data_IF_275144678924
#
_entry.id   IF_275144678924
#
_cell.length_a   1.000
_cell.length_b   1.000
_cell.length_c   1.000
_cell.angle_alpha   90.00
_cell.angle_beta   90.00
_cell.angle_gamma   90.00
#
_symmetry.space_group_name_H-M   'P 1'
#
loop_
_entity.id
_entity.type
_entity.pdbx_description
1 polymer ?
#
# COMPACT_ATOMS: atom_id res chain seq x y z
N UNK A 1 69.48 7.15 -44.09
CA UNK A 1 68.15 6.93 -44.15
C UNK A 1 67.54 6.12 -42.76
N UNK A 2 68.03 6.18 -41.71
CA UNK A 2 67.33 5.13 -40.80
C UNK A 2 67.26 6.30 -39.28
N UNK A 3 66.54 6.89 -39.38
CA UNK A 3 66.28 8.07 -37.99
C UNK A 3 64.27 8.50 -38.12
N UNK A 4 63.76 8.19 -39.48
CA UNK A 4 62.63 8.59 -39.67
C UNK A 4 61.79 7.08 -39.07
N UNK A 5 62.13 6.10 -38.60
CA UNK A 5 61.17 5.25 -38.54
C UNK A 5 60.81 4.95 -37.00
N UNK A 6 61.59 5.83 -36.30
CA UNK A 6 61.27 5.89 -34.56
C UNK A 6 60.24 6.78 -34.01
N UNK A 7 59.96 7.89 -34.92
CA UNK A 7 58.97 8.71 -34.28
C UNK A 7 57.61 8.21 -34.59
N UNK A 8 57.37 7.10 -35.05
CA UNK A 8 55.61 6.29 -36.22
C UNK A 8 55.29 5.42 -34.95
N UNK A 9 56.42 5.08 -33.70
CA UNK A 9 55.97 4.16 -32.48
C UNK A 9 55.59 4.83 -31.50
N UNK A 10 55.52 5.83 -31.30
CA UNK A 10 55.15 6.95 -30.14
C UNK A 10 53.74 7.12 -29.91
N UNK A 11 53.44 7.23 -32.01
CA UNK A 11 51.89 7.58 -31.91
C UNK A 11 50.88 6.84 -31.69
N UNK A 12 51.16 5.54 -31.82
CA UNK A 12 50.26 4.20 -31.54
C UNK A 12 49.85 3.64 -30.53
N UNK A 13 50.54 4.40 -29.12
CA UNK A 13 50.21 4.24 -28.20
C UNK A 13 49.23 5.13 -27.01
N UNK A 14 48.34 6.19 -27.69
CA UNK A 14 47.29 7.16 -27.16
C UNK A 14 46.22 6.99 -27.41
N UNK A 15 46.05 5.91 -28.01
CA UNK A 15 44.58 5.63 -28.26
C UNK A 15 43.79 4.93 -27.43
N UNK A 16 44.26 4.88 -26.54
CA UNK A 16 42.91 4.45 -25.38
C UNK A 16 41.67 4.87 -25.53
N UNK A 17 40.87 4.66 -26.93
CA UNK A 17 39.69 4.86 -27.48
C UNK A 17 38.78 4.13 -26.10
N UNK A 18 38.66 4.74 -25.19
CA UNK A 18 37.70 4.30 -24.03
C UNK A 18 35.83 4.26 -24.76
N UNK A 19 35.88 3.69 -25.61
CA UNK A 19 34.26 3.54 -25.84
C UNK A 19 33.59 2.77 -24.97
N UNK A 20 33.49 3.16 -23.76
CA UNK A 20 32.85 2.54 -22.13
C UNK A 20 31.40 2.65 -23.28
N UNK A 21 30.06 2.16 -23.84
CA UNK A 21 28.94 2.53 -23.56
C UNK A 21 28.20 2.37 -22.74
N UNK A 22 27.54 3.95 -22.58
CA UNK A 22 27.52 3.86 -21.34
C UNK A 22 25.97 2.82 -20.83
N UNK A 23 26.00 2.66 -19.36
CA UNK A 23 24.44 1.92 -18.97
C UNK A 23 23.44 2.77 -19.25
N UNK A 24 23.22 4.15 -19.32
CA UNK A 24 22.03 5.44 -19.21
C UNK A 24 22.05 5.52 -20.47
N UNK A 25 20.97 5.76 -20.78
CA UNK A 25 20.19 6.37 -22.11
C UNK A 25 19.09 7.54 -21.84
N UNK A 26 19.67 8.70 -22.90
CA UNK A 26 18.52 9.47 -22.43
C UNK A 26 17.16 9.59 -23.42
N UNK A 27 15.83 8.83 -22.80
CA UNK A 27 14.46 8.79 -23.70
C UNK A 27 13.88 9.66 -23.43
N UNK A 28 13.16 10.53 -24.13
CA UNK A 28 11.94 11.60 -24.60
C UNK A 28 10.48 10.41 -24.88
N UNK A 29 9.51 10.97 -23.47
CA UNK A 29 8.48 10.56 -23.19
C UNK A 29 7.59 11.51 -24.00
N UNK A 30 6.34 11.27 -25.03
CA UNK A 30 5.74 12.24 -25.60
C UNK A 30 4.31 11.18 -25.74
N UNK A 31 3.29 12.22 -24.99
CA UNK A 31 1.86 12.14 -25.52
C UNK A 31 1.01 12.66 -26.14
N UNK A 32 0.55 12.31 -27.69
CA UNK A 32 0.14 13.11 -28.25
C UNK A 32 -1.67 12.48 -28.02
N UNK A 33 -2.19 13.87 -28.32
CA UNK A 33 -3.94 13.75 -27.52
C UNK A 33 -3.67 13.85 -26.38
N UNK A 34 -3.30 14.42 -25.64
CA UNK A 34 -3.29 14.58 -24.23
C UNK A 34 -2.50 15.80 -23.53
N UNK A 35 -2.47 16.22 -22.82
CA UNK A 35 -2.38 17.68 -22.41
C UNK A 35 -1.89 17.30 -20.60
N UNK A 36 -0.65 17.67 -20.06
CA UNK A 36 -0.96 17.01 -18.71
C UNK A 36 -1.04 15.56 -17.99
N UNK A 37 -0.85 15.04 -18.96
CA UNK A 37 -0.16 13.97 -18.11
C UNK A 37 0.90 12.75 -17.41
N UNK A 38 0.52 12.47 -16.94
CA UNK A 38 1.54 12.22 -15.57
C UNK A 38 1.82 10.12 -15.89
N UNK A 39 3.01 10.02 -16.35
CA UNK A 39 3.39 8.47 -16.70
C UNK A 39 4.63 8.07 -16.05
N UNK A 40 4.31 6.86 -15.18
CA UNK A 40 5.39 6.19 -15.01
C UNK A 40 6.10 4.84 -15.71
N UNK A 41 6.65 4.82 -15.84
CA UNK A 41 8.19 4.26 -16.42
C UNK A 41 8.30 3.32 -15.78
N UNK A 42 8.90 1.98 -16.24
CA UNK A 42 9.08 0.63 -14.94
C UNK A 42 9.88 -0.38 -15.84
N UNK A 43 11.16 -0.28 -15.33
CA UNK A 43 12.29 -1.50 -15.74
C UNK A 43 12.84 -2.05 -14.61
N UNK A 44 13.27 -3.53 -14.66
CA UNK A 44 14.16 -3.91 -13.38
C UNK A 44 13.71 -3.69 -11.98
N UNK A 45 12.34 -3.20 -11.79
CA UNK A 45 11.96 -2.90 -10.29
C UNK A 45 11.75 -0.69 -10.27
N UNK A 46 13.13 -0.93 -10.70
CA UNK A 46 12.72 0.66 -11.21
C UNK A 46 11.53 1.83 -11.55
N UNK A 47 11.51 2.86 -10.74
CA UNK A 47 9.88 2.99 -11.31
C UNK A 47 10.53 5.17 -11.30
N UNK A 48 10.12 5.54 -12.63
CA UNK A 48 10.49 6.76 -12.99
C UNK A 48 9.28 7.43 -12.95
N UNK A 49 9.19 8.63 -12.80
CA UNK A 49 8.01 9.95 -12.68
C UNK A 49 8.06 10.13 -13.68
N UNK A 50 7.60 10.33 -15.00
CA UNK A 50 7.67 11.14 -15.95
C UNK A 50 6.65 12.64 -16.69
N UNK A 51 6.08 13.41 -16.77
CA UNK A 51 5.64 14.77 -16.87
C UNK A 51 5.86 14.96 -18.66
N UNK A 52 5.25 14.20 -19.35
CA UNK A 52 5.49 14.62 -20.71
C UNK A 52 4.95 15.60 -21.34
N UNK A 53 5.68 16.52 -22.21
CA UNK A 53 7.12 16.18 -23.17
C UNK A 53 8.30 16.53 -21.76
N UNK A 54 9.13 14.90 -21.64
CA UNK A 54 10.13 15.33 -20.89
C UNK A 54 11.02 13.89 -21.19
N UNK A 55 12.44 14.59 -21.15
CA UNK A 55 13.56 13.32 -21.24
C UNK A 55 14.27 13.24 -19.95
N UNK A 56 14.49 11.65 -20.07
CA UNK A 56 14.96 11.27 -18.98
C UNK A 56 15.93 10.35 -19.08
N UNK A 57 16.89 10.05 -18.09
CA UNK A 57 17.70 9.13 -17.74
C UNK A 57 17.20 7.68 -17.48
N UNK A 58 17.36 6.70 -18.16
CA UNK A 58 16.75 5.23 -18.07
C UNK A 58 17.90 4.48 -18.63
N UNK A 59 18.04 3.52 -17.32
CA UNK A 59 19.31 2.29 -17.47
C UNK A 59 18.59 1.41 -18.09
N UNK A 60 19.52 0.91 -19.34
CA UNK A 60 19.32 0.24 -20.27
C UNK A 60 19.42 -1.34 -19.43
N UNK A 61 18.50 -1.66 -20.26
CA UNK A 61 17.51 -3.83 -19.45
C UNK A 61 17.60 -4.18 -20.62
N UNK A 62 17.87 -5.71 -20.63
CA UNK A 62 17.08 -6.87 -21.39
C UNK A 62 15.39 -7.14 -20.87
N UNK A 63 15.44 -6.48 -19.83
CA UNK A 63 13.33 -6.68 -19.22
C UNK A 63 12.90 -5.51 -20.44
N UNK A 64 11.75 -5.95 -20.36
CA UNK A 64 10.25 -5.04 -21.01
C UNK A 64 10.36 -3.88 -20.45
N UNK A 65 10.47 -2.42 -20.96
CA UNK A 65 10.14 -1.02 -20.50
C UNK A 65 8.97 -1.07 -20.28
N UNK A 66 8.25 -0.86 -19.43
CA UNK A 66 6.57 -0.81 -18.88
C UNK A 66 6.29 0.94 -18.61
N UNK A 67 5.53 1.33 -19.27
CA UNK A 67 5.30 2.97 -19.52
C UNK A 67 3.54 2.85 -18.80
N UNK A 68 3.38 3.09 -17.93
CA UNK A 68 1.67 3.30 -17.71
C UNK A 68 1.15 4.52 -17.56
N UNK A 69 0.76 6.00 -18.51
CA UNK A 69 0.55 7.32 -18.07
C UNK A 69 -1.04 7.39 -18.31
N UNK A 70 -1.48 8.43 -17.30
CA UNK A 70 -2.77 8.48 -16.93
C UNK A 70 -2.76 10.25 -17.63
N UNK A 71 -3.47 10.31 -18.35
CA UNK A 71 -4.04 11.40 -18.82
C UNK A 71 -5.49 11.96 -18.32
N UNK A 72 -6.19 13.43 -18.37
CA UNK A 72 -6.99 13.71 -17.87
C UNK A 72 -8.26 13.28 -18.74
N UNK A 73 -9.39 13.32 -18.19
CA UNK A 73 -10.69 12.06 -18.31
C UNK A 73 -10.34 10.94 -18.00
N UNK A 74 -9.90 10.57 -17.00
CA UNK A 74 -9.64 9.12 -16.77
C UNK A 74 -9.29 8.58 -17.91
N UNK A 75 -8.22 8.68 -18.69
CA UNK A 75 -7.53 8.29 -20.04
C UNK A 75 -6.35 7.03 -19.12
N UNK A 76 -6.21 6.08 -19.77
CA UNK A 76 -4.84 5.08 -19.13
C UNK A 76 -4.16 4.27 -20.36
N UNK A 77 -3.63 4.45 -20.28
CA UNK A 77 -3.13 3.61 -21.46
C UNK A 77 -1.09 3.28 -20.66
N UNK A 78 -0.97 1.62 -21.08
CA UNK A 78 -0.16 1.07 -20.64
C UNK A 78 0.71 0.17 -21.93
N UNK A 79 1.84 1.07 -22.27
CA UNK A 79 2.77 0.53 -23.45
C UNK A 79 3.89 -0.67 -23.01
N UNK A 80 4.21 -1.39 -23.39
CA UNK A 80 5.39 -2.46 -23.57
C UNK A 80 6.37 -1.76 -24.16
N UNK A 81 7.69 -1.79 -23.95
CA UNK A 81 8.61 -1.25 -25.11
C UNK A 81 9.55 -2.94 -24.44
N UNK A 82 9.55 -3.47 -25.66
CA UNK A 82 10.82 -4.33 -26.06
C UNK A 82 12.23 -3.81 -26.36
N UNK A 83 13.22 -3.74 -25.71
CA UNK A 83 14.73 -3.42 -26.04
C UNK A 83 15.02 -4.18 -26.95
N UNK A 84 15.78 -3.38 -27.75
CA UNK A 84 16.40 -3.60 -29.08
C UNK A 84 17.97 -4.02 -28.81
N UNK A 85 18.85 -4.60 -30.06
CA UNK A 85 20.19 -4.89 -29.85
C UNK A 85 20.72 -3.36 -30.47
N UNK A 86 22.07 -2.93 -29.78
CA UNK A 86 22.51 -1.48 -30.98
C UNK A 86 23.18 -2.47 -31.80
N UNK A 87 23.34 -1.67 -33.20
CA UNK A 87 23.90 -2.46 -34.51
C UNK A 87 25.48 -2.32 -33.97
N UNK A 88 25.70 -1.08 -33.71
CA UNK A 88 27.09 -0.92 -33.17
C UNK A 88 27.57 -2.26 -32.42
N UNK A 89 26.82 -2.31 -31.03
CA UNK A 89 27.66 -3.69 -30.45
C UNK A 89 27.71 -4.58 -31.19
N UNK A 90 27.06 -5.05 -32.39
CA UNK A 90 27.25 -6.05 -33.07
C UNK A 90 28.27 -5.95 -34.18
N UNK A 91 28.64 -4.87 -34.15
CA UNK A 91 30.33 -5.16 -34.96
C UNK A 91 31.13 -5.52 -34.37
N UNK A 92 31.32 -4.83 -32.93
CA UNK A 92 32.27 -5.27 -31.84
C UNK A 92 31.98 -6.85 -31.57
N UNK A 93 31.22 -7.26 -31.88
CA UNK A 93 30.37 -8.78 -31.86
C UNK A 93 31.09 -9.63 -32.66
N UNK A 94 31.38 -9.14 -34.03
CA UNK A 94 32.05 -9.34 -35.01
C UNK A 94 33.55 -9.47 -35.15
N UNK A 95 34.00 -8.87 -34.34
CA UNK A 95 35.63 -8.08 -34.54
C UNK A 95 36.67 -8.37 -33.22
N UNK A 96 35.97 -8.67 -32.29
CA UNK A 96 36.92 -9.45 -31.18
C UNK A 96 35.65 -9.29 -30.31
N UNK A 97 35.69 -10.88 -30.33
CA UNK A 97 34.35 -11.83 -29.03
C UNK A 97 34.85 -11.60 -28.06
N UNK A 98 35.84 -10.40 -27.29
CA UNK A 98 35.88 -10.12 -25.55
C UNK A 98 34.90 -8.64 -25.49
N UNK A 99 34.95 -8.21 -26.08
CA UNK A 99 33.68 -7.10 -26.18
C UNK A 99 32.07 -7.43 -25.72
N UNK A 100 31.91 -8.42 -26.60
CA UNK A 100 30.51 -9.08 -26.52
C UNK A 100 30.12 -9.42 -24.98
N UNK A 101 31.13 -10.55 -24.64
CA UNK A 101 31.01 -10.89 -22.83
C UNK A 101 30.62 -9.79 -21.79
N UNK A 102 31.72 -8.45 -22.27
CA UNK A 102 31.21 -7.42 -21.55
C UNK A 102 29.93 -6.62 -21.51
N UNK A 103 29.54 -6.70 -22.80
CA UNK A 103 28.37 -5.62 -23.44
C UNK A 103 27.26 -6.13 -22.97
N UNK A 104 27.48 -7.71 -22.65
CA UNK A 104 26.05 -9.00 -22.90
C UNK A 104 25.92 -8.22 -20.96
N UNK A 105 27.21 -8.56 -20.37
CA UNK A 105 26.91 -9.04 -18.61
C UNK A 105 26.53 -7.39 -17.64
N UNK A 106 27.27 -6.47 -18.76
CA UNK A 106 26.88 -4.97 -18.28
C UNK A 106 25.23 -3.97 -19.04
N UNK A 107 24.86 -5.12 -19.68
CA UNK A 107 23.25 -5.17 -20.06
C UNK A 107 23.30 -4.06 -21.44
N UNK A 108 24.71 -3.29 -21.48
CA UNK A 108 25.16 -1.86 -21.90
C UNK A 108 24.62 -2.29 -24.13
N UNK A 109 24.62 -3.95 -23.60
CA UNK A 109 23.92 -3.82 -25.13
C UNK A 109 22.19 -3.84 -25.53
N UNK A 110 22.31 -3.82 -24.96
CA UNK A 110 20.26 -3.17 -24.71
C UNK A 110 19.51 -1.96 -24.86
N UNK A 111 19.40 -1.87 -26.02
CA UNK A 111 18.75 -0.18 -26.10
C UNK A 111 17.12 -0.01 -26.36
N UNK A 112 16.83 0.86 -25.59
CA UNK A 112 15.18 1.39 -25.71
C UNK A 112 15.43 2.34 -26.95
N UNK A 113 14.52 2.88 -28.16
CA UNK A 113 13.76 3.72 -28.52
C UNK A 113 14.20 4.95 -27.50
N UNK A 114 14.70 5.96 -28.87
CA UNK A 114 15.07 7.56 -28.23
C UNK A 114 14.02 8.23 -28.07
N UNK A 115 12.61 7.93 -28.44
CA UNK A 115 11.46 8.24 -28.46
C UNK A 115 10.26 7.50 -28.28
N UNK A 116 10.08 7.50 -26.87
CA UNK A 116 8.45 6.49 -26.70
C UNK A 116 7.14 7.32 -26.42
N UNK A 117 6.30 7.32 -27.58
CA UNK A 117 5.20 7.45 -28.24
C UNK A 117 3.91 7.16 -27.27
N UNK A 118 3.41 7.67 -26.19
CA UNK A 118 2.54 7.14 -25.86
C UNK A 118 0.61 7.96 -26.50
N UNK A 119 0.63 7.32 -27.47
CA UNK A 119 -0.74 8.27 -28.23
C UNK A 119 -2.29 7.66 -27.46
N UNK A 120 -3.09 9.07 -27.09
CA UNK A 120 -3.61 9.37 -26.84
C UNK A 120 -5.38 9.47 -27.80
N UNK A 121 -4.96 9.73 -28.62
CA UNK A 121 -5.53 11.07 -29.81
C UNK A 121 -7.27 9.56 -29.71
N UNK A 122 -7.16 8.27 -29.96
CA UNK A 122 -8.03 7.67 -29.98
C UNK A 122 -8.82 7.09 -28.73
N UNK A 123 -7.97 7.53 -28.04
CA UNK A 123 -8.82 6.70 -26.20
C UNK A 123 -10.15 8.32 -25.66
N UNK A 124 -11.42 7.73 -25.69
CA UNK A 124 -12.54 8.43 -25.59
C UNK A 124 -12.67 8.57 -23.80
N UNK A 125 -12.66 10.28 -23.91
CA UNK A 125 -12.71 10.75 -22.34
C UNK A 125 -13.68 9.31 -21.77
N UNK A 126 -13.80 9.02 -20.34
CA UNK A 126 -14.27 8.10 -19.81
C UNK A 126 -14.92 8.98 -18.36
N UNK A 127 -15.79 8.90 -17.89
CA UNK A 127 -16.00 9.75 -16.52
C UNK A 127 -15.57 8.56 -15.27
N UNK A 128 -14.71 9.19 -14.13
CA UNK A 128 -14.90 8.20 -13.45
C UNK A 128 -15.83 7.82 -12.96
N UNK A 129 -15.89 6.07 -12.16
CA UNK A 129 -16.80 5.62 -11.76
C UNK A 129 -17.03 6.34 -10.39
N UNK A 130 -18.60 6.59 -10.00
CA UNK A 130 -19.02 7.07 -8.94
C UNK A 130 -18.08 6.23 -7.33
N UNK A 131 -17.87 6.87 -6.49
CA UNK A 131 -17.65 6.60 -5.11
C UNK A 131 -17.89 5.64 -4.72
N UNK A 132 -17.33 4.36 -4.46
CA UNK A 132 -17.99 3.02 -3.96
C UNK A 132 -19.09 3.20 -2.93
N UNK A 133 -19.36 4.69 -2.06
CA UNK A 133 -20.68 4.88 -1.45
C UNK A 133 -21.65 5.57 -2.14
N UNK A 134 -21.84 5.41 -3.42
CA UNK A 134 -22.90 5.34 -3.88
C UNK A 134 -23.13 4.05 -4.80
N UNK A 135 -22.65 3.22 -4.41
CA UNK A 135 -23.28 2.05 -4.87
C UNK A 135 -24.69 1.28 -4.78
N UNK A 136 -25.54 0.98 -5.83
CA UNK A 136 -26.48 0.63 -5.03
C UNK A 136 -26.79 -0.44 -4.36
N UNK A 137 -25.95 -0.92 -4.17
CA UNK A 137 -25.96 -2.20 -3.15
C UNK A 137 -25.00 -1.70 -2.28
N UNK A 138 -24.64 -0.66 -1.63
CA UNK A 138 -24.30 -0.27 -0.83
C UNK A 138 -25.37 0.63 -0.15
N UNK A 139 -25.94 0.37 1.20
CA UNK A 139 -26.93 1.56 1.57
C UNK A 139 -26.13 2.62 2.16
N UNK A 140 -26.97 3.83 1.82
CA UNK A 140 -26.51 4.80 2.14
C UNK A 140 -26.22 5.03 3.36
N UNK A 141 -25.14 5.82 4.20
CA UNK A 141 -24.79 5.74 5.68
C UNK A 141 -26.05 6.41 6.53
N UNK A 142 -26.99 7.38 5.52
CA UNK A 142 -28.44 7.85 6.65
C UNK A 142 -29.75 6.82 6.70
N UNK A 143 -29.60 5.07 5.97
CA UNK A 143 -30.43 4.01 5.69
C UNK A 143 -29.91 3.14 7.17
N UNK A 144 -28.55 3.23 7.42
CA UNK A 144 -27.72 2.48 8.50
C UNK A 144 -29.08 3.26 9.89
N UNK A 145 -29.72 2.27 10.58
CA UNK A 145 -29.79 2.78 11.82
C UNK A 145 -28.43 2.47 12.63
N UNK A 146 -28.34 3.94 12.46
CA UNK A 146 -26.82 4.15 13.50
C UNK A 146 -27.78 3.86 15.17
N UNK A 147 -27.70 2.92 15.98
CA UNK A 147 -27.39 2.77 16.89
C UNK A 147 -27.10 4.03 17.56
N UNK A 148 -28.91 4.98 18.25
CA UNK A 148 -28.95 6.02 19.13
C UNK A 148 -28.07 5.72 20.28
N UNK A 149 -27.17 5.99 20.30
CA UNK A 149 -25.91 5.87 21.40
C UNK A 149 -26.00 7.58 21.66
N UNK A 150 -27.24 8.11 22.12
CA UNK A 150 -27.37 9.04 23.08
C UNK A 150 -27.02 9.20 24.34
N UNK A 151 -26.21 9.89 25.19
CA UNK A 151 -25.87 9.79 26.39
C UNK A 151 -27.46 9.52 27.66
N UNK A 152 -27.92 10.00 26.39
CA UNK A 152 -29.46 9.90 27.27
C UNK A 152 -30.01 8.90 27.93
N UNK A 153 -29.97 8.33 26.92
CA UNK A 153 -30.85 6.80 26.98
C UNK A 153 -30.21 5.83 26.08
N UNK A 154 -29.42 4.30 26.91
CA UNK A 154 -28.95 3.61 26.49
C UNK A 154 -29.79 2.56 25.56
N UNK A 155 -30.53 2.35 24.28
CA UNK A 155 -30.96 1.60 23.86
C UNK A 155 -30.72 0.88 22.90
N UNK A 156 -30.87 -0.92 22.89
CA UNK A 156 -30.84 -1.20 21.96
C UNK A 156 -31.46 -1.25 20.47
N UNK A 157 -30.77 -1.50 19.42
CA UNK A 157 -31.78 -1.43 18.28
C UNK A 157 -33.37 -2.39 18.69
N UNK A 158 -32.98 -3.58 18.89
CA UNK A 158 -34.11 -4.26 19.58
C UNK A 158 -35.32 -3.76 20.40
N UNK A 159 -35.20 -2.74 21.41
CA UNK A 159 -35.37 -1.86 22.24
C UNK A 159 -36.68 -1.11 21.37
N UNK A 160 -36.30 -0.87 19.97
CA UNK A 160 -37.03 0.44 20.06
C UNK A 160 -38.51 0.71 19.30
N UNK A 161 -39.27 -0.34 19.77
CA UNK A 161 -40.80 -0.79 20.14
C UNK A 161 -41.01 -1.31 21.10
N UNK A 162 -39.98 -1.03 22.40
CA UNK A 162 -40.30 -1.30 23.73
C UNK A 162 -40.48 -0.10 24.25
N UNK A 163 -41.85 0.12 25.32
CA UNK A 163 -42.46 0.90 26.18
C UNK A 163 -41.62 1.61 27.15
N UNK A 164 -41.48 3.06 26.97
CA UNK A 164 -40.34 3.82 28.30
C UNK A 164 -41.39 3.61 29.41
N UNK A 165 -40.11 2.70 30.37
CA UNK A 165 -40.29 2.45 31.67
C UNK A 165 -39.94 3.45 32.58
N UNK A 166 -40.97 3.97 33.23
CA UNK A 166 -40.69 5.04 34.50
C UNK A 166 -39.98 4.51 35.18
N UNK A 167 -38.50 5.08 35.61
CA UNK A 167 -37.78 4.80 36.80
C UNK A 167 -38.48 5.29 38.27
N UNK A 168 -39.56 4.63 38.46
CA UNK A 168 -39.65 4.98 39.61
C UNK A 168 -38.71 4.72 40.80
N UNK A 169 -38.41 6.43 41.04
CA UNK A 169 -37.54 6.56 42.51
C UNK A 169 -37.96 5.75 43.35
N UNK A 170 -36.97 4.91 44.43
CA UNK A 170 -37.30 4.10 45.38
C UNK A 170 -37.68 5.49 46.59
N UNK A 171 -38.96 6.02 46.97
CA UNK A 171 -39.33 6.41 48.18
C UNK A 171 -37.96 6.49 49.01
N UNK A 172 -37.11 7.17 49.64
CA UNK A 172 -36.32 6.64 50.65
C UNK A 172 -37.24 7.30 52.27
N UNK A 173 -38.21 6.40 52.42
CA UNK A 173 -39.35 6.97 53.63
C UNK A 173 -38.48 8.25 54.42
N UNK A 174 -39.08 9.45 54.67
CA UNK A 174 -38.41 10.00 55.17
C UNK A 174 -38.76 9.97 56.79
N UNK A 175 -37.54 9.40 57.49
CA UNK A 175 -37.64 9.01 58.97
C UNK A 175 -37.47 10.83 59.35
N UNK A 176 -38.40 10.53 60.26
CA UNK A 176 -38.83 11.76 60.45
C UNK A 176 -37.55 12.37 61.74
N UNK A 177 -36.51 13.10 61.60
CA UNK A 177 -35.50 13.54 62.73
C UNK A 177 -36.54 14.61 63.53
N UNK A 178 -36.54 14.17 64.67
CA UNK A 178 -37.18 14.35 66.13
C UNK A 178 -35.75 14.54 66.49
N UNK A 179 -35.25 16.43 66.99
CA UNK A 179 -34.73 17.08 67.77
C UNK A 179 -32.78 16.68 68.25
N UNK A 180 -32.23 17.69 67.61
CA UNK A 180 -30.72 17.99 68.77
C UNK A 180 -30.04 17.08 69.08
N UNK A 181 -29.24 16.86 68.38
CA UNK A 181 -27.62 17.70 68.73
C UNK A 181 -26.35 17.29 67.74
N UNK A 182 -25.64 18.35 67.91
CA UNK A 182 -24.61 18.16 66.74
C UNK A 182 -23.20 18.44 67.45
N UNK A 183 -23.34 17.59 68.51
CA UNK A 183 -21.44 17.27 68.93
C UNK A 183 -21.63 15.15 69.23
N UNK A 184 -21.80 14.59 68.24
CA UNK A 184 -21.25 13.76 68.66
C UNK A 184 -20.79 12.86 67.23
N UNK A 185 -19.99 12.46 67.06
CA UNK A 185 -18.50 11.81 67.09
C UNK A 185 -18.62 10.76 66.41
N UNK A 186 -17.80 10.72 65.11
CA UNK A 186 -17.70 9.50 64.08
C UNK A 186 -17.54 7.97 65.39
N UNK A 187 -18.54 7.44 64.96
CA UNK A 187 -17.99 5.83 65.50
C UNK A 187 -18.71 4.88 64.57
N UNK A 188 -17.71 3.79 64.11
CA UNK A 188 -17.95 3.15 63.40
C UNK A 188 -18.94 2.06 64.00
N UNK A 189 -20.03 1.62 63.95
CA UNK A 189 -20.39 0.21 64.32
C UNK A 189 -20.00 -1.50 63.17
N UNK A 190 -18.86 -2.15 63.42
CA UNK A 190 -18.41 -3.59 63.51
C UNK A 190 -19.54 -4.12 62.73
N UNK A 191 -19.07 -5.10 62.13
CA UNK A 191 -18.68 -6.48 61.30
C UNK A 191 -19.52 -7.31 62.36
N UNK A 192 -20.72 -7.70 61.53
CA UNK A 192 -21.45 -8.80 61.66
C UNK A 192 -21.88 -9.91 60.11
N UNK A 193 -20.91 -10.18 59.87
CA UNK A 193 -21.09 -12.06 59.86
C UNK A 193 -21.33 -12.60 58.00
N UNK A 194 -20.44 -12.29 57.09
CA UNK A 194 -20.88 -12.99 55.72
C UNK A 194 -19.60 -13.86 55.61
N UNK A 195 -19.53 -15.08 55.64
CA UNK A 195 -18.57 -16.21 54.89
C UNK A 195 -17.42 -15.67 54.78
N UNK A 196 -16.22 -15.66 54.66
CA UNK A 196 -15.50 -15.84 53.75
C UNK A 196 -15.28 -16.96 53.12
N UNK A 197 -15.87 -16.54 51.74
CA UNK A 197 -15.23 -17.13 50.40
C UNK A 197 -13.96 -17.08 50.10
N UNK A 198 -12.69 -17.94 50.41
CA UNK A 198 -11.43 -18.00 50.13
C UNK A 198 -11.54 -17.47 48.60
N UNK A 199 -11.09 -16.42 48.67
CA UNK A 199 -10.46 -15.75 47.10
C UNK A 199 -9.65 -16.82 45.85
N UNK A 200 -8.98 -17.58 46.97
CA UNK A 200 -7.35 -18.36 46.24
C UNK A 200 -8.92 -19.90 45.11
N UNK A 201 -10.13 -19.73 45.86
CA UNK A 201 -10.84 -21.15 45.33
C UNK A 201 -11.54 -20.55 43.84
N UNK A 202 -11.70 -19.67 43.74
CA UNK A 202 -12.24 -18.20 43.02
C UNK A 202 -11.30 -18.18 41.63
N UNK A 203 -9.68 -18.58 42.26
CA UNK A 203 -8.75 -18.40 40.87
C UNK A 203 -8.22 -19.41 40.78
N UNK A 204 -8.74 -20.49 41.47
CA UNK A 204 -7.91 -21.58 40.87
C UNK A 204 -9.23 -22.50 39.80
N UNK A 205 -10.64 -21.99 39.66
CA UNK A 205 -11.66 -22.65 39.03
C UNK A 205 -11.63 -22.11 37.84
N UNK A 206 -11.16 -20.24 37.96
CA UNK A 206 -10.46 -19.65 36.39
C UNK A 206 -9.56 -20.01 36.30
N UNK A 207 -8.62 -21.02 36.63
CA UNK A 207 -7.12 -21.24 35.80
C UNK A 207 -7.34 -22.80 34.95
N UNK A 208 -8.25 -23.69 35.55
CA UNK A 208 -8.80 -24.99 34.49
C UNK A 208 -9.60 -24.62 33.60
N UNK A 209 -9.97 -23.39 33.42
CA UNK A 209 -11.01 -23.17 31.57
C UNK A 209 -9.41 -22.57 30.85
N UNK A 210 -8.43 -22.23 31.66
CA UNK A 210 -7.72 -21.43 30.54
C UNK A 210 -6.05 -22.43 30.27
N UNK A 211 -5.81 -23.85 30.62
CA UNK A 211 -5.52 -24.19 30.01
C UNK A 211 -5.09 -25.06 28.62
N UNK A 212 -4.24 -24.60 27.73
CA UNK A 212 -4.24 -24.53 26.59
C UNK A 212 -3.64 -25.55 25.99
N UNK A 213 -3.27 -26.84 26.77
CA UNK A 213 -1.97 -28.23 26.71
C UNK A 213 -2.99 -29.46 26.50
N UNK A 214 -4.39 -29.54 25.87
CA UNK A 214 -4.57 -30.24 25.92
C UNK A 214 -5.65 -30.35 24.26
N UNK A 215 -5.65 -29.94 23.35
CA UNK A 215 -6.02 -30.15 22.11
C UNK A 215 -5.30 -31.11 21.48
N UNK A 216 -5.49 -32.33 21.54
CA UNK A 216 -5.29 -33.34 20.15
C UNK A 216 -6.81 -33.06 19.43
N UNK A 217 -6.81 -32.14 18.77
CA UNK A 217 -7.43 -32.38 17.06
C UNK A 217 -6.90 -31.57 16.27
N UNK A 218 -6.99 -32.43 15.27
CA UNK A 218 -6.32 -32.06 14.01
C UNK A 218 -6.99 -30.68 13.10
N UNK A 219 -5.82 -30.27 12.59
CA UNK A 219 -6.14 -29.23 11.56
C UNK A 219 -7.75 -28.73 10.47
N UNK A 220 -8.07 -28.18 10.76
CA UNK A 220 -9.16 -27.53 9.66
C UNK A 220 -9.32 -26.42 9.51
N UNK A 221 -8.94 -25.98 8.56
CA UNK A 221 -9.01 -24.35 8.37
C UNK A 221 -10.79 -23.76 8.92
N UNK A 222 -10.97 -23.12 9.60
CA UNK A 222 -12.40 -22.32 9.83
C UNK A 222 -12.97 -22.00 8.67
N UNK A 223 -14.06 -21.78 8.36
CA UNK A 223 -14.42 -21.64 6.32
C UNK A 223 -15.75 -20.07 7.09
N UNK A 224 -15.32 -18.98 6.74
CA UNK A 224 -15.69 -17.69 7.14
C UNK A 224 -16.98 -17.33 5.96
N UNK A 225 -18.08 -17.94 6.03
CA UNK A 225 -18.97 -17.80 5.44
C UNK A 225 -20.77 -18.19 5.84
N UNK A 226 -21.24 -17.48 6.44
CA UNK A 226 -22.54 -17.96 7.14
C UNK A 226 -23.59 -17.98 6.12
N UNK A 227 -23.65 -19.16 5.36
CA UNK A 227 -24.79 -19.68 4.55
C UNK A 227 -24.87 -20.69 4.03
N UNK A 228 -24.51 -21.96 4.12
CA UNK A 228 -24.91 -23.40 4.10
C UNK A 228 -25.33 -24.75 4.92
#
# INVERSE_FOLDING_TARGET
>A
MKKTLLLLSVLSTGACAYAIDDSIQDVKIVTPGARGAACNAYVEGLKYRVKPPQIINLYKSKEDLVVDCKAPGNRRKVVYIKPSIEPSAAWNITNAGVGLTWDYASAALFRYPDVIEVNFTDTPVTDPPLPAQNSPDIRQPEEYQLEEFSPSAPRMNADRSAPPVEILRRERASRTMSGYDSSAAFSEPSALDGGKGDLMDIIQDMRSDLNPASDNSADAPISLLPGQ
#
